data_IF_090562742511
#
_entry.id   IF_090562742511
#
_cell.length_a   1.000
_cell.length_b   1.000
_cell.length_c   1.000
_cell.angle_alpha   90.00
_cell.angle_beta   90.00
_cell.angle_gamma   90.00
#
_symmetry.space_group_name_H-M   'P 1'
#
loop_
_entity.id
_entity.type
_entity.pdbx_description
1 polymer ?
#
# COMPACT_ATOMS: atom_id res chain seq x y z
N UNK A 1 -51.99 -45.55 -73.42
CA UNK A 1 -50.25 -45.03 -73.18
C UNK A 1 -50.94 -44.11 -71.99
N UNK A 2 -50.26 -44.47 -70.85
CA UNK A 2 -50.28 -43.46 -69.59
C UNK A 2 -48.89 -42.90 -69.73
N UNK A 3 -48.71 -41.65 -69.77
CA UNK A 3 -47.55 -40.82 -69.06
C UNK A 3 -47.32 -40.40 -68.11
N UNK A 4 -46.67 -41.01 -67.08
CA UNK A 4 -46.25 -40.50 -65.85
C UNK A 4 -45.22 -39.27 -65.65
N UNK A 5 -45.79 -38.29 -65.26
CA UNK A 5 -44.75 -37.16 -65.07
C UNK A 5 -43.58 -37.21 -63.76
N UNK A 6 -42.66 -37.80 -63.82
CA UNK A 6 -41.59 -37.19 -62.60
C UNK A 6 -41.76 -35.77 -61.88
N UNK A 7 -42.26 -35.83 -60.97
CA UNK A 7 -41.85 -34.30 -60.36
C UNK A 7 -40.26 -34.13 -59.79
N UNK A 8 -39.01 -33.58 -59.88
CA UNK A 8 -37.90 -33.47 -59.38
C UNK A 8 -37.97 -32.68 -58.56
N UNK A 9 -38.28 -32.63 -56.87
CA UNK A 9 -38.19 -31.60 -56.05
C UNK A 9 -36.65 -31.09 -55.75
N UNK A 10 -36.12 -30.53 -56.15
CA UNK A 10 -34.65 -30.35 -56.14
C UNK A 10 -34.72 -28.90 -54.67
N UNK A 11 -34.28 -29.92 -53.47
CA UNK A 11 -34.17 -29.37 -51.99
C UNK A 11 -32.83 -27.98 -52.22
N UNK A 12 -32.84 -26.85 -52.32
CA UNK A 12 -31.93 -26.62 -51.75
C UNK A 12 -31.44 -25.98 -50.58
N UNK A 13 -30.75 -26.79 -50.10
CA UNK A 13 -29.92 -26.61 -48.99
C UNK A 13 -29.74 -24.94 -48.95
N UNK A 14 -29.84 -23.74 -48.23
CA UNK A 14 -28.96 -22.81 -48.16
C UNK A 14 -28.60 -23.24 -47.17
N UNK A 15 -27.24 -23.89 -46.76
CA UNK A 15 -26.48 -22.86 -45.83
C UNK A 15 -26.14 -22.11 -44.94
N UNK A 16 -26.97 -21.91 -44.18
CA UNK A 16 -27.00 -20.18 -43.19
C UNK A 16 -25.54 -20.79 -42.27
N UNK A 17 -24.73 -20.10 -42.95
CA UNK A 17 -23.25 -20.51 -41.75
C UNK A 17 -23.52 -18.90 -40.95
N UNK A 18 -24.07 -19.55 -39.72
CA UNK A 18 -23.91 -19.31 -37.95
C UNK A 18 -22.01 -18.63 -38.09
N UNK A 19 -21.66 -17.41 -38.66
CA UNK A 19 -21.02 -16.66 -38.08
C UNK A 19 -21.15 -16.83 -36.43
N UNK A 20 -20.50 -17.36 -35.88
CA UNK A 20 -20.58 -17.07 -34.57
C UNK A 20 -19.73 -15.97 -34.04
N UNK A 21 -20.06 -14.83 -33.55
CA UNK A 21 -19.12 -13.68 -32.93
C UNK A 21 -18.53 -13.98 -32.48
N UNK A 22 -17.49 -14.04 -32.23
CA UNK A 22 -16.19 -14.56 -31.04
C UNK A 22 -16.87 -13.27 -29.96
N UNK A 23 -17.13 -14.18 -28.72
CA UNK A 23 -17.94 -13.16 -27.39
C UNK A 23 -16.75 -12.32 -27.06
N UNK A 24 -16.39 -11.04 -26.72
CA UNK A 24 -15.34 -10.99 -26.01
C UNK A 24 -14.57 -11.26 -24.66
N UNK A 25 -13.84 -11.16 -24.83
CA UNK A 25 -12.82 -11.78 -23.36
C UNK A 25 -12.45 -10.49 -22.58
N UNK A 26 -13.31 -11.07 -21.07
CA UNK A 26 -12.78 -9.84 -20.30
C UNK A 26 -12.22 -10.41 -19.22
N UNK A 27 -10.68 -9.54 -19.50
CA UNK A 27 -9.70 -9.95 -18.05
C UNK A 27 -9.86 -9.08 -16.75
N UNK A 28 -9.88 -9.74 -15.63
CA UNK A 28 -9.51 -8.83 -14.78
C UNK A 28 -8.36 -9.44 -14.04
N UNK A 29 -7.61 -8.34 -13.49
CA UNK A 29 -6.07 -8.63 -12.82
C UNK A 29 -6.15 -8.86 -11.40
N UNK A 30 -5.37 -9.05 -10.09
CA UNK A 30 -5.19 -9.06 -8.91
C UNK A 30 -3.98 -9.30 -8.83
N UNK A 31 -3.60 -8.81 -7.57
CA UNK A 31 -2.32 -9.37 -7.05
C UNK A 31 -2.10 -9.93 -5.64
N UNK A 32 -1.44 -10.73 -5.75
CA UNK A 32 -1.58 -11.67 -4.60
C UNK A 32 0.11 -11.72 -3.89
N UNK A 33 0.13 -12.13 -2.71
CA UNK A 33 1.44 -12.31 -2.40
C UNK A 33 1.86 -13.83 -2.31
N UNK A 34 2.56 -14.35 -1.62
CA UNK A 34 2.96 -16.44 -1.53
C UNK A 34 1.93 -16.79 -0.96
N UNK A 35 1.36 -15.87 -0.03
CA UNK A 35 0.56 -15.91 1.27
C UNK A 35 -1.18 -16.10 0.68
N UNK A 36 -1.11 -15.74 -0.34
CA UNK A 36 -2.46 -14.99 -0.74
C UNK A 36 -3.18 -14.27 -0.12
N UNK A 37 -2.29 -13.40 0.20
CA UNK A 37 -2.40 -11.75 0.62
C UNK A 37 -2.90 -11.17 -0.58
N UNK A 38 -3.83 -9.93 -0.85
CA UNK A 38 -4.06 -9.05 -1.89
C UNK A 38 -3.23 -7.80 -1.36
N UNK A 39 -2.40 -7.56 -2.95
CA UNK A 39 -1.17 -6.37 -2.94
C UNK A 39 -2.18 -5.69 -4.30
N UNK A 40 -2.18 -4.38 -3.88
CA UNK A 40 -2.64 -3.40 -5.06
C UNK A 40 -1.55 -3.20 -6.64
N UNK A 41 -1.95 -3.53 -7.27
CA UNK A 41 -1.08 -3.37 -8.66
C UNK A 41 -1.12 -1.85 -9.17
N UNK A 42 0.00 -1.57 -9.19
CA UNK A 42 0.08 0.15 -10.10
C UNK A 42 -0.03 -0.09 -11.57
N UNK A 43 0.39 -1.39 -11.91
CA UNK A 43 0.20 -1.12 -13.59
C UNK A 43 0.22 -2.97 -13.76
N UNK A 44 0.08 -3.24 -14.89
CA UNK A 44 -0.18 -4.39 -15.50
C UNK A 44 -0.07 -4.75 -17.22
N UNK A 45 1.05 -5.46 -17.62
CA UNK A 45 1.57 -5.65 -18.70
C UNK A 45 1.06 -6.53 -19.06
N UNK A 46 0.46 -6.57 -20.59
CA UNK A 46 -0.41 -7.62 -21.30
C UNK A 46 0.41 -7.55 -22.43
N UNK A 47 0.51 -9.05 -22.83
CA UNK A 47 1.93 -9.38 -24.38
C UNK A 47 0.82 -10.33 -24.60
N UNK A 48 0.67 -10.08 -26.06
CA UNK A 48 -0.01 -11.21 -26.88
C UNK A 48 1.09 -11.92 -27.72
N UNK A 49 1.58 -13.42 -27.29
CA UNK A 49 2.93 -13.39 -27.53
C UNK A 49 3.06 -14.00 -29.09
N UNK A 50 1.41 -14.32 -29.48
CA UNK A 50 1.14 -14.94 -30.98
C UNK A 50 1.19 -13.87 -31.87
N UNK A 51 0.51 -12.81 -31.62
CA UNK A 51 0.58 -11.56 -32.66
C UNK A 51 1.43 -10.79 -32.62
N UNK A 52 2.37 -10.41 -31.07
CA UNK A 52 3.59 -10.20 -30.95
C UNK A 52 3.68 -8.41 -30.76
N UNK A 53 2.13 -7.72 -30.09
CA UNK A 53 1.94 -6.70 -29.18
C UNK A 53 1.88 -6.92 -27.94
N UNK A 54 1.93 -5.34 -27.46
CA UNK A 54 1.85 -5.54 -25.68
C UNK A 54 1.30 -3.61 -25.01
N UNK A 55 0.32 -4.15 -24.46
CA UNK A 55 -0.24 -2.93 -24.08
C UNK A 55 0.31 -2.86 -22.45
N UNK A 56 -0.20 -1.89 -21.88
CA UNK A 56 0.37 -1.31 -20.55
C UNK A 56 -1.07 -1.16 -19.76
N UNK A 57 -1.73 -1.68 -18.69
CA UNK A 57 -2.82 -1.36 -17.96
C UNK A 57 -2.48 -0.38 -16.70
N UNK A 58 -2.69 1.04 -16.74
CA UNK A 58 -2.47 1.75 -15.23
C UNK A 58 -3.22 1.54 -14.04
N UNK A 59 -3.07 1.36 -13.05
CA UNK A 59 -3.58 1.63 -12.28
C UNK A 59 -4.60 2.90 -12.06
N UNK A 60 -6.09 3.25 -11.91
CA UNK A 60 -6.78 1.65 -11.86
C UNK A 60 -7.43 1.18 -12.77
N UNK A 61 -7.24 1.21 -13.68
CA UNK A 61 -7.50 0.19 -14.76
C UNK A 61 -6.98 -1.55 -14.44
N UNK A 62 -7.75 -2.07 -13.89
CA UNK A 62 -7.33 -3.86 -13.61
C UNK A 62 -8.17 -4.54 -14.64
N UNK A 63 -8.96 -4.45 -15.80
CA UNK A 63 -10.09 -4.87 -16.13
C UNK A 63 -9.26 -4.23 -17.80
N UNK A 64 -9.29 -5.54 -18.78
CA UNK A 64 -8.81 -5.53 -19.75
C UNK A 64 -10.03 -6.32 -21.13
N UNK A 65 -10.60 -5.86 -21.79
CA UNK A 65 -11.61 -6.56 -22.82
C UNK A 65 -10.82 -6.45 -24.48
N UNK A 66 -10.87 -7.17 -24.42
CA UNK A 66 -10.07 -7.92 -25.97
C UNK A 66 -11.65 -8.57 -26.75
N UNK A 67 -11.66 -7.80 -27.70
CA UNK A 67 -12.44 -8.79 -28.70
C UNK A 67 -11.49 -8.90 -30.54
N UNK A 68 -12.42 -10.45 -30.33
CA UNK A 68 -11.69 -10.97 -31.71
C UNK A 68 -11.81 -10.17 -33.35
N UNK A 69 -10.94 -10.59 -33.88
CA UNK A 69 -10.99 -10.10 -35.36
C UNK A 69 -12.40 -10.78 -35.96
N UNK A 70 -13.05 -10.17 -35.93
CA UNK A 70 -14.43 -10.69 -36.39
C UNK A 70 -15.00 -9.42 -37.17
N UNK A 71 -15.19 -9.04 -38.53
CA UNK A 71 -15.75 -7.79 -39.03
C UNK A 71 -16.87 -7.38 -39.14
N UNK A 72 -17.08 -6.53 -37.84
CA UNK A 72 -17.79 -5.97 -37.14
C UNK A 72 -17.77 -4.61 -36.44
N UNK A 73 -18.16 -3.95 -37.38
CA UNK A 73 -18.28 -2.03 -37.14
C UNK A 73 -18.86 -2.05 -35.87
N UNK A 74 -18.13 -1.81 -34.53
CA UNK A 74 -18.26 -1.16 -33.55
C UNK A 74 -18.12 0.71 -33.32
N UNK A 75 -18.95 0.87 -33.26
CA UNK A 75 -19.15 2.50 -33.54
C UNK A 75 -17.85 2.71 -31.93
N UNK A 76 -16.65 4.18 -32.51
CA UNK A 76 -16.32 4.41 -31.46
C UNK A 76 -17.12 4.86 -30.22
N UNK A 77 -16.23 3.90 -29.00
CA UNK A 77 -16.29 4.17 -28.17
C UNK A 77 -15.15 5.36 -27.48
N UNK A 78 -15.97 6.52 -27.83
CA UNK A 78 -14.56 8.00 -27.39
C UNK A 78 -14.87 7.32 -25.87
N UNK A 79 -13.40 7.79 -25.73
CA UNK A 79 -13.16 7.94 -24.13
C UNK A 79 -13.73 9.00 -23.23
N UNK A 80 -14.92 9.15 -23.13
CA UNK A 80 -15.81 10.02 -22.09
C UNK A 80 -16.64 9.45 -21.59
N UNK A 81 -16.08 8.80 -20.65
CA UNK A 81 -17.24 8.36 -19.65
C UNK A 81 -16.48 8.30 -18.22
N UNK A 82 -17.92 8.52 -17.93
CA UNK A 82 -17.91 8.47 -15.84
C UNK A 82 -17.90 7.07 -15.58
N UNK A 83 -16.62 7.09 -14.31
CA UNK A 83 -16.45 5.58 -14.13
C UNK A 83 -16.31 5.56 -12.63
N UNK A 84 -16.50 4.51 -12.05
CA UNK A 84 -16.80 4.24 -10.26
C UNK A 84 -15.54 2.82 -10.11
N UNK A 85 -14.36 2.91 -9.53
CA UNK A 85 -13.59 2.00 -9.37
C UNK A 85 -14.09 0.67 -8.65
N UNK A 86 -14.04 -0.17 -8.40
CA UNK A 86 -14.84 -0.84 -7.29
C UNK A 86 -14.52 -0.54 -5.94
N UNK A 87 -15.14 -0.79 -5.10
CA UNK A 87 -15.03 0.12 -3.48
C UNK A 87 -13.94 -0.96 -2.51
N UNK A 88 -13.22 -0.20 -2.32
CA UNK A 88 -11.86 -0.91 -1.07
C UNK A 88 -11.80 -0.27 0.11
N UNK A 89 -11.94 -1.47 1.28
CA UNK A 89 -12.02 -2.52 1.20
C UNK A 89 -13.51 -3.52 0.48
N UNK A 90 -14.11 -4.22 -0.01
CA UNK A 90 -14.91 -4.74 -0.13
C UNK A 90 -15.33 -6.90 -0.26
N UNK A 91 -15.84 -7.28 0.95
CA UNK A 91 -16.90 -6.25 1.77
C UNK A 91 -16.14 -5.82 3.15
N UNK A 92 -17.00 -4.84 3.05
CA UNK A 92 -16.36 -3.68 4.44
C UNK A 92 -16.68 -4.02 5.37
N UNK A 93 -16.97 -3.25 6.53
CA UNK A 93 -17.22 -2.99 7.87
C UNK A 93 -17.36 -1.41 7.66
N UNK A 94 -18.71 -0.75 7.35
CA UNK A 94 -18.90 0.62 8.04
C UNK A 94 -18.34 1.61 7.14
N UNK A 95 -17.22 1.55 6.71
CA UNK A 95 -16.50 2.47 6.00
C UNK A 95 -16.45 1.45 4.73
N UNK A 96 -16.26 2.42 3.34
CA UNK A 96 -14.98 2.35 2.07
C UNK A 96 -14.67 3.17 1.51
N UNK A 97 -14.14 3.40 0.72
CA UNK A 97 -13.65 4.13 -0.30
C UNK A 97 -14.05 3.81 -2.29
N UNK A 98 -13.75 4.66 -2.89
CA UNK A 98 -14.25 4.13 -4.23
C UNK A 98 -14.12 5.79 -5.18
N UNK A 99 -13.32 5.19 -6.20
CA UNK A 99 -12.92 6.49 -6.84
C UNK A 99 -13.73 6.37 -8.29
N UNK A 100 -14.31 7.95 -8.51
CA UNK A 100 -14.77 8.34 -9.49
C UNK A 100 -13.42 9.08 -10.58
N UNK A 101 -13.46 8.71 -11.87
CA UNK A 101 -12.88 9.21 -12.36
C UNK A 101 -13.70 9.93 -13.31
N UNK A 102 -13.89 11.30 -13.17
CA UNK A 102 -14.37 12.35 -14.40
C UNK A 102 -13.69 13.14 -15.40
N UNK A 103 -14.36 13.02 -16.94
CA UNK A 103 -13.43 13.37 -17.80
C UNK A 103 -13.85 15.02 -17.89
N UNK A 104 -15.48 15.29 -17.82
CA UNK A 104 -15.75 16.67 -17.98
C UNK A 104 -15.52 17.01 -17.17
N UNK A 105 -15.36 18.67 -17.30
CA UNK A 105 -16.49 19.53 -15.77
C UNK A 105 -17.50 19.72 -16.16
N UNK A 106 -17.89 19.24 -15.08
CA UNK A 106 -19.38 19.19 -14.51
C UNK A 106 -19.98 19.13 -13.03
N UNK A 107 -21.62 18.89 -12.82
CA UNK A 107 -21.97 18.48 -11.82
C UNK A 107 -22.16 16.94 -11.73
N UNK A 108 -22.00 16.57 -10.58
CA UNK A 108 -22.19 15.29 -10.50
C UNK A 108 -22.96 14.57 -9.19
N UNK A 109 -23.49 13.83 -9.47
CA UNK A 109 -24.52 13.16 -8.03
C UNK A 109 -24.28 11.86 -7.73
N UNK A 110 -24.17 11.70 -6.69
CA UNK A 110 -23.62 10.17 -6.57
C UNK A 110 -24.99 9.90 -5.54
N UNK A 111 -25.51 8.50 -5.90
CA UNK A 111 -26.93 7.99 -4.92
C UNK A 111 -26.38 6.19 -4.76
N UNK A 112 -26.68 6.06 -3.57
CA UNK A 112 -26.39 4.66 -2.51
C UNK A 112 -27.87 4.32 -2.59
N UNK A 113 -27.99 2.97 -3.43
CA UNK A 113 -29.12 2.27 -2.92
C UNK A 113 -29.16 1.30 -2.56
N UNK A 114 -30.12 0.18 -1.77
CA UNK A 114 -30.20 -1.00 -1.08
C UNK A 114 -30.51 -1.98 -2.55
N UNK A 115 -30.78 -3.31 -2.17
CA UNK A 115 -31.05 -4.25 -3.45
C UNK A 115 -32.45 -3.97 -3.35
N UNK A 116 -33.28 -3.29 -3.14
CA UNK A 116 -34.91 -2.58 -3.72
C UNK A 116 -34.74 -1.74 -4.52
N UNK A 117 -33.77 -1.14 -4.46
CA UNK A 117 -33.69 0.25 -5.18
C UNK A 117 -34.35 1.51 -4.45
N UNK A 118 -34.37 1.32 -2.93
CA UNK A 118 -34.23 2.45 -2.09
C UNK A 118 -33.41 3.54 -2.09
N UNK A 119 -33.50 4.55 -1.78
CA UNK A 119 -31.74 5.22 -2.27
C UNK A 119 -31.85 5.61 -0.41
N UNK A 120 -30.57 4.94 -0.17
CA UNK A 120 -30.08 5.20 1.51
C UNK A 120 -29.28 6.12 1.26
N UNK A 121 -28.96 7.24 0.55
CA UNK A 121 -28.11 8.56 0.87
C UNK A 121 -28.06 9.15 -0.98
N UNK A 122 -27.95 10.19 -0.87
CA UNK A 122 -27.86 10.91 -1.92
C UNK A 122 -27.06 12.27 -1.44
N UNK A 123 -26.20 12.77 -2.81
CA UNK A 123 -25.59 13.73 -3.04
C UNK A 123 -25.27 14.72 -3.72
N UNK A 124 -25.34 15.85 -4.16
CA UNK A 124 -24.95 16.59 -5.25
C UNK A 124 -23.76 17.60 -4.93
N UNK A 125 -22.66 17.49 -6.11
CA UNK A 125 -21.61 17.99 -5.75
C UNK A 125 -21.47 19.13 -7.50
N UNK A 126 -21.20 20.39 -7.09
CA UNK A 126 -21.42 20.89 -8.24
C UNK A 126 -19.99 21.58 -8.80
N UNK A 127 -19.68 21.67 -9.92
CA UNK A 127 -18.47 21.65 -10.70
C UNK A 127 -17.39 21.15 -10.80
N UNK A 128 -17.32 19.69 -10.49
CA UNK A 128 -16.24 18.98 -10.62
C UNK A 128 -15.58 19.21 -11.91
N UNK A 129 -14.12 18.94 -10.88
CA UNK A 129 -13.06 18.80 -12.23
C UNK A 129 -12.74 17.92 -12.91
N UNK A 130 -12.07 17.56 -13.83
CA UNK A 130 -11.56 16.54 -14.56
C UNK A 130 -10.92 16.26 -13.70
N UNK A 131 -10.40 14.76 -13.33
CA UNK A 131 -9.67 14.26 -12.61
C UNK A 131 -10.02 12.72 -11.96
N UNK A 132 -9.33 12.20 -10.76
CA UNK A 132 -9.76 11.45 -9.99
C UNK A 132 -10.04 11.49 -8.50
N UNK A 133 -11.69 11.67 -8.24
CA UNK A 133 -11.68 12.26 -7.12
C UNK A 133 -11.82 11.06 -6.50
N UNK A 134 -11.54 10.70 -4.56
CA UNK A 134 -12.35 10.17 -3.72
C UNK A 134 -13.63 9.98 -3.30
N UNK A 135 -14.38 8.86 -3.29
CA UNK A 135 -15.61 8.68 -2.72
C UNK A 135 -15.58 8.34 -1.45
N UNK A 136 -15.92 8.61 -0.18
CA UNK A 136 -15.70 7.82 1.45
C UNK A 136 -17.31 7.24 1.70
N UNK A 137 -17.63 6.55 1.41
CA UNK A 137 -18.87 5.72 1.84
C UNK A 137 -18.58 4.94 3.09
N UNK A 138 -20.09 5.70 4.41
CA UNK A 138 -20.08 5.30 5.66
C UNK A 138 -21.60 4.46 5.09
N UNK A 139 -21.65 3.26 5.93
CA UNK A 139 -23.25 2.28 6.09
C UNK A 139 -23.24 2.08 7.27
N UNK A 140 -24.36 2.29 7.87
CA UNK A 140 -24.62 1.84 9.00
C UNK A 140 -24.97 0.10 9.52
N UNK A 141 -25.81 -0.33 8.24
CA UNK A 141 -26.72 -1.63 8.17
C UNK A 141 -25.67 -2.47 7.63
N UNK A 142 -25.67 -3.88 7.51
CA UNK A 142 -24.66 -4.56 6.60
C UNK A 142 -26.03 -4.92 5.81
N UNK A 143 -25.50 -5.56 4.57
CA UNK A 143 -26.20 -5.35 3.27
C UNK A 143 -25.68 -5.18 2.04
N UNK A 144 -26.50 -5.52 0.48
CA UNK A 144 -25.67 -5.55 -0.31
C UNK A 144 -26.02 -3.62 -1.01
N UNK A 145 -25.43 -2.89 -1.30
CA UNK A 145 -25.62 -1.74 -1.61
C UNK A 145 -25.26 -1.19 -3.24
N UNK A 146 -25.57 -0.80 -4.05
CA UNK A 146 -25.40 -0.20 -5.29
C UNK A 146 -24.68 1.15 -4.85
N UNK A 147 -23.41 1.84 -5.11
CA UNK A 147 -23.35 3.14 -5.32
C UNK A 147 -23.33 3.78 -6.92
N UNK A 148 -24.07 4.85 -7.17
CA UNK A 148 -24.17 5.05 -8.58
C UNK A 148 -24.12 6.39 -8.59
N UNK A 149 -22.64 7.19 -9.61
CA UNK A 149 -22.67 8.08 -10.40
C UNK A 149 -23.26 8.28 -11.49
N UNK A 150 -23.64 9.78 -11.45
CA UNK A 150 -23.99 10.61 -12.62
C UNK A 150 -23.97 11.39 -12.90
N UNK A 151 -23.34 11.99 -14.03
CA UNK A 151 -22.74 13.23 -14.45
C UNK A 151 -23.60 13.76 -16.07
N UNK A 152 -24.22 14.60 -16.41
CA UNK A 152 -25.15 14.16 -18.05
C UNK A 152 -25.94 13.13 -17.91
N UNK A 153 -25.83 12.98 -19.18
CA UNK A 153 -26.62 11.79 -19.65
C UNK A 153 -25.69 9.96 -19.10
N UNK A 154 -24.54 10.47 -18.77
CA UNK A 154 -23.42 9.70 -18.53
C UNK A 154 -23.82 9.18 -16.96
N UNK A 155 -23.88 7.67 -16.65
CA UNK A 155 -23.95 7.13 -15.17
C UNK A 155 -23.31 5.67 -15.39
N UNK A 156 -22.62 5.79 -14.23
CA UNK A 156 -21.49 4.58 -13.56
C UNK A 156 -22.29 3.85 -12.50
N UNK A 157 -21.88 2.74 -12.31
CA UNK A 157 -22.46 2.20 -11.29
C UNK A 157 -21.47 1.02 -10.58
N UNK A 158 -21.00 0.16 -9.50
CA UNK A 158 -20.99 -0.76 -8.45
C UNK A 158 -21.45 -1.08 -7.73
N UNK A 159 -21.23 -2.15 -7.57
CA UNK A 159 -21.57 -2.99 -5.93
C UNK A 159 -21.08 -3.36 -4.94
N UNK A 160 -21.71 -2.92 -3.83
CA UNK A 160 -21.09 -2.70 -2.50
C UNK A 160 -21.05 -4.13 -1.85
N UNK A 161 -20.74 -4.63 -0.79
CA UNK A 161 -20.97 -5.49 0.62
C UNK A 161 -20.48 -5.17 1.41
N UNK A 162 -21.71 -4.90 2.44
CA UNK A 162 -21.29 -3.94 3.93
C UNK A 162 -21.33 -5.14 4.95
N UNK A 163 -20.76 -5.22 5.96
CA UNK A 163 -20.98 -5.90 7.29
C UNK A 163 -21.14 -5.65 8.02
N UNK A 164 -21.62 -4.64 7.90
CA UNK A 164 -22.17 -3.97 9.05
C UNK A 164 -21.06 -2.55 9.92
N UNK A 165 -21.27 -2.01 11.09
CA UNK A 165 -20.54 -1.50 12.24
C UNK A 165 -20.51 0.24 11.97
N UNK A 166 -21.04 0.62 10.56
CA UNK A 166 -20.86 2.11 10.32
C UNK A 166 -21.84 3.30 11.34
N UNK A 167 -21.28 3.95 11.74
CA UNK A 167 -21.39 5.37 12.69
C UNK A 167 -22.58 5.96 12.21
N UNK A 168 -23.63 5.58 10.74
CA UNK A 168 -24.39 6.25 10.58
C UNK A 168 -24.40 6.07 8.65
N UNK A 169 -25.22 6.58 7.73
CA UNK A 169 -25.19 6.15 6.68
C UNK A 169 -24.35 7.62 5.97
N UNK A 170 -23.79 7.85 5.26
CA UNK A 170 -23.15 8.95 4.32
C UNK A 170 -22.00 8.93 3.23
N UNK A 171 -22.56 10.14 2.13
CA UNK A 171 -21.47 9.67 1.00
C UNK A 171 -20.76 11.05 1.22
N UNK A 172 -19.42 10.91 0.75
CA UNK A 172 -18.65 12.40 0.63
C UNK A 172 -17.69 12.18 -0.52
N UNK A 173 -17.61 13.03 -1.17
CA UNK A 173 -16.50 13.18 -1.71
C UNK A 173 -15.40 14.28 -1.10
N UNK A 174 -14.48 13.26 -1.22
CA UNK A 174 -12.64 13.65 -0.56
C UNK A 174 -11.75 14.95 -0.75
N UNK A 175 -11.96 14.92 -1.74
CA UNK A 175 -11.13 16.07 -2.93
C UNK A 175 -10.85 14.89 -3.96
N UNK A 176 -9.75 15.77 -4.95
CA UNK A 176 -9.02 15.41 -5.87
C UNK A 176 -7.67 14.70 -5.67
N UNK A 177 -7.30 13.40 -6.15
CA UNK A 177 -6.18 12.50 -5.39
C UNK A 177 -5.39 13.07 -6.50
N UNK A 178 -4.26 14.07 -5.73
CA UNK A 178 -3.63 14.69 -6.64
C UNK A 178 -2.58 13.05 -7.26
N UNK A 179 -2.68 13.15 -8.66
CA UNK A 179 -1.63 12.43 -9.32
C UNK A 179 0.08 12.72 -8.87
N UNK A 180 0.54 12.03 -8.59
CA UNK A 180 2.54 12.68 -8.05
C UNK A 180 2.93 13.48 -8.81
N UNK A 181 3.37 14.62 -8.52
CA UNK A 181 4.37 15.19 -9.89
C UNK A 181 5.49 14.69 -10.33
N UNK A 182 5.50 14.06 -11.74
CA UNK A 182 6.37 13.62 -12.32
C UNK A 182 7.05 14.27 -12.12
N UNK A 183 8.16 14.00 -11.38
CA UNK A 183 10.03 14.41 -11.82
C UNK A 183 10.51 13.26 -12.68
N UNK A 184 10.69 13.73 -13.80
CA UNK A 184 10.93 13.64 -14.65
C UNK A 184 11.57 11.89 -15.47
N UNK A 185 10.72 11.01 -15.48
CA UNK A 185 11.07 9.58 -16.43
C UNK A 185 10.69 10.32 -17.73
N UNK A 186 11.24 9.61 -18.63
CA UNK A 186 11.45 10.14 -20.13
C UNK A 186 9.83 9.39 -20.40
N UNK A 187 9.09 10.49 -20.90
CA UNK A 187 7.73 10.33 -21.20
C UNK A 187 7.83 8.97 -22.45
N UNK A 188 6.70 7.78 -21.96
CA UNK A 188 6.43 7.15 -23.16
C UNK A 188 5.34 8.36 -24.09
N UNK A 189 6.07 8.48 -25.55
CA UNK A 189 5.18 8.96 -26.07
C UNK A 189 3.55 8.37 -26.06
N UNK A 190 2.77 8.96 -25.54
CA UNK A 190 1.35 8.58 -25.30
C UNK A 190 0.61 8.43 -26.92
N UNK A 191 1.05 7.47 -27.46
CA UNK A 191 0.07 6.31 -28.85
C UNK A 191 -1.13 6.13 -28.15
N UNK A 192 -2.26 6.56 -27.48
CA UNK A 192 -3.61 5.88 -27.53
C UNK A 192 -3.86 5.82 -28.67
N UNK A 193 -3.84 3.92 -28.73
CA UNK A 193 -4.15 3.54 -29.46
C UNK A 193 -5.60 2.86 -29.59
N UNK A 194 -6.73 2.91 -29.99
CA UNK A 194 -7.84 2.51 -29.61
C UNK A 194 -8.31 1.04 -29.68
N UNK A 195 -8.92 0.38 -29.36
CA UNK A 195 -9.08 -0.95 -29.23
C UNK A 195 -9.24 -2.10 -30.47
N UNK A 196 -9.05 -1.11 -31.84
CA UNK A 196 -8.75 -1.62 -33.30
C UNK A 196 -7.35 -2.49 -33.25
N UNK A 197 -6.39 -1.87 -32.55
CA UNK A 197 -4.90 -2.32 -33.14
C UNK A 197 -4.13 -3.03 -32.28
N UNK A 198 -4.73 -3.72 -31.49
CA UNK A 198 -4.27 -5.23 -30.22
C UNK A 198 -5.22 -6.04 -31.07
N UNK A 199 -4.75 -7.22 -32.47
CA UNK A 199 -5.79 -7.94 -32.31
C UNK A 199 -5.81 -9.44 -31.68
N UNK A 200 -6.84 -9.81 -31.13
CA UNK A 200 -6.94 -10.82 -30.04
C UNK A 200 -7.89 -12.09 -31.02
N UNK A 201 -7.41 -13.51 -31.21
CA UNK A 201 -8.12 -14.74 -31.01
C UNK A 201 -8.42 -15.60 -30.50
N UNK A 202 -9.45 -15.87 -29.92
CA UNK A 202 -9.71 -17.49 -29.11
C UNK A 202 -8.27 -18.23 -29.33
N UNK A 203 -7.36 -18.58 -27.76
CA UNK A 203 -6.36 -19.03 -28.36
C UNK A 203 -5.35 -18.98 -28.55
N UNK A 204 -5.07 -17.39 -28.66
CA UNK A 204 -4.05 -16.44 -28.69
C UNK A 204 -2.83 -17.31 -27.24
N UNK A 205 -1.48 -17.16 -27.27
CA UNK A 205 -0.37 -17.59 -25.87
C UNK A 205 -1.11 -15.75 -25.87
N UNK A 206 -0.79 -15.73 -24.36
CA UNK A 206 -0.64 -14.48 -23.90
C UNK A 206 0.08 -14.43 -22.62
N UNK A 207 0.76 -13.44 -22.24
CA UNK A 207 1.47 -13.18 -20.88
C UNK A 207 0.97 -11.90 -19.83
N UNK A 208 1.04 -12.24 -19.03
CA UNK A 208 0.64 -11.10 -17.72
C UNK A 208 1.93 -10.81 -16.56
N UNK A 209 1.83 -9.62 -16.98
CA UNK A 209 2.95 -9.16 -15.36
C UNK A 209 2.29 -8.12 -15.14
N UNK A 210 2.38 -8.01 -13.37
CA UNK A 210 1.88 -7.36 -12.58
C UNK A 210 3.10 -6.41 -12.04
N UNK A 211 2.93 -5.50 -11.97
CA UNK A 211 3.90 -4.47 -10.78
C UNK A 211 2.92 -3.69 -9.83
N UNK A 212 3.45 -3.78 -8.92
CA UNK A 212 3.17 -3.17 -7.51
C UNK A 212 4.42 -2.37 -6.89
N UNK A 213 3.89 -1.24 -6.10
CA UNK A 213 4.93 -0.84 -5.20
C UNK A 213 5.06 -0.96 -3.86
N UNK A 214 6.33 -2.27 -3.26
CA UNK A 214 6.63 -1.91 -2.12
C UNK A 214 7.37 -1.59 -1.79
N UNK A 215 7.44 -1.22 -0.33
CA UNK A 215 8.75 -0.26 0.77
C UNK A 215 8.96 0.70 -0.43
N UNK A 216 8.51 1.10 -1.25
CA UNK A 216 8.64 2.26 -2.26
C UNK A 216 9.33 2.04 -3.38
N UNK A 217 9.67 0.78 -3.78
CA UNK A 217 10.32 0.15 -4.75
C UNK A 217 9.32 -0.53 -5.73
N UNK A 218 9.11 -0.69 -7.15
CA UNK A 218 8.68 -1.43 -8.10
C UNK A 218 8.89 -2.32 -8.16
N UNK A 219 8.07 -3.60 -7.81
CA UNK A 219 8.14 -4.98 -8.35
C UNK A 219 7.53 -5.37 -8.71
N UNK A 220 7.89 -6.79 -9.56
CA UNK A 220 7.63 -7.53 -10.66
C UNK A 220 6.98 -8.91 -10.33
N UNK A 221 5.74 -9.18 -10.59
CA UNK A 221 4.83 -10.42 -10.23
C UNK A 221 5.69 -11.57 -11.00
N UNK A 222 5.14 -12.64 -10.68
CA UNK A 222 5.77 -13.71 -11.70
C UNK A 222 4.81 -13.99 -13.13
N UNK A 223 5.67 -14.23 -13.95
CA UNK A 223 5.18 -14.22 -15.53
C UNK A 223 4.17 -15.08 -15.61
N UNK A 224 2.51 -14.71 -15.87
CA UNK A 224 1.35 -15.78 -16.13
C UNK A 224 1.25 -15.74 -17.55
N UNK A 225 2.00 -16.99 -17.77
CA UNK A 225 1.55 -17.59 -19.56
C UNK A 225 0.70 -18.39 -19.61
N UNK A 226 -0.34 -18.13 -20.84
CA UNK A 226 -1.25 -18.87 -20.56
C UNK A 226 -1.86 -18.79 -22.32
N UNK A 227 -2.82 -19.68 -22.34
CA UNK A 227 -3.84 -20.13 -24.28
C UNK A 227 -4.92 -19.09 -23.67
N UNK A 228 -5.96 -18.16 -24.33
CA UNK A 228 -6.34 -17.06 -23.52
C UNK A 228 -7.74 -18.03 -24.38
N UNK A 229 -8.57 -18.31 -23.97
CA UNK A 229 -10.32 -18.40 -24.66
C UNK A 229 -11.26 -18.00 -24.13
N UNK A 230 -11.29 -17.64 -23.07
CA UNK A 230 -12.47 -16.89 -22.51
C UNK A 230 -11.88 -15.95 -20.68
N UNK A 231 -13.41 -15.61 -20.68
CA UNK A 231 -12.90 -14.27 -19.90
C UNK A 231 -12.71 -14.74 -18.40
N UNK A 232 -12.00 -14.14 -17.51
CA UNK A 232 -11.48 -14.82 -16.23
C UNK A 232 -10.78 -13.76 -15.51
N UNK A 233 -10.56 -14.36 -13.91
CA UNK A 233 -9.39 -13.42 -12.90
C UNK A 233 -8.03 -13.84 -13.32
N UNK A 234 -7.37 -12.97 -13.41
CA UNK A 234 -5.83 -13.54 -13.79
C UNK A 234 -5.09 -12.79 -12.44
N UNK A 235 -4.69 -14.10 -11.58
CA UNK A 235 -3.79 -13.62 -10.12
C UNK A 235 -2.15 -13.86 -10.60
N UNK A 236 -1.80 -12.24 -10.41
CA UNK A 236 -0.91 -12.30 -10.41
C UNK A 236 0.15 -12.38 -9.24
N UNK A 237 1.18 -13.36 -9.11
CA UNK A 237 1.80 -13.50 -7.92
C UNK A 237 3.21 -12.99 -7.53
N UNK A 238 3.09 -12.64 -6.77
CA UNK A 238 4.37 -11.52 -5.96
C UNK A 238 5.26 -12.69 -5.30
N UNK A 239 6.14 -13.11 -5.88
CA UNK A 239 6.78 -14.03 -5.27
C UNK A 239 7.99 -13.61 -4.15
N UNK A 240 8.79 -12.52 -4.23
CA UNK A 240 9.44 -12.11 -3.34
C UNK A 240 8.65 -11.16 -1.86
N UNK A 241 7.45 -10.93 -1.90
CA UNK A 241 6.84 -10.01 -1.19
C UNK A 241 6.78 -11.44 -0.17
N UNK A 242 7.93 -11.62 1.17
CA UNK A 242 7.35 -12.27 2.38
C UNK A 242 6.65 -11.05 3.24
N UNK A 243 5.61 -11.77 3.77
CA UNK A 243 4.77 -11.31 4.62
C UNK A 243 4.82 -10.36 5.11
N UNK A 244 6.30 -10.01 5.98
CA UNK A 244 7.22 -8.82 7.05
C UNK A 244 7.16 -8.09 6.05
N UNK A 245 7.12 -7.49 4.66
CA UNK A 245 7.64 -6.12 3.87
C UNK A 245 6.55 -5.47 3.70
N UNK A 246 5.01 -5.92 3.81
CA UNK A 246 4.17 -5.59 3.46
C UNK A 246 3.35 -4.59 4.41
N UNK A 247 2.48 -3.84 3.70
CA UNK A 247 1.78 -2.62 5.16
C UNK A 247 0.73 -3.55 5.73
N UNK A 248 0.53 -2.77 7.48
CA UNK A 248 -0.42 -3.67 8.41
C UNK A 248 -1.96 -3.66 7.42
N UNK A 249 -2.53 -4.41 7.53
CA UNK A 249 -4.01 -4.99 7.32
C UNK A 249 -4.64 -3.46 7.91
N UNK A 250 -5.50 -2.71 6.75
CA UNK A 250 -6.17 -1.96 7.30
C UNK A 250 -5.78 -0.35 7.78
N UNK A 251 -4.07 -0.24 7.81
CA UNK A 251 -3.59 0.96 7.90
C UNK A 251 -2.47 0.76 7.44
N UNK A 252 -2.16 0.95 6.01
CA UNK A 252 -1.09 0.83 5.12
C UNK A 252 -0.49 2.43 5.76
N UNK A 253 -0.81 3.33 6.26
CA UNK A 253 -0.64 4.73 6.73
C UNK A 253 -1.31 4.88 7.82
N UNK A 254 -0.30 5.63 8.66
CA UNK A 254 -0.71 6.50 9.64
C UNK A 254 -0.64 7.94 9.96
N UNK A 255 -0.73 8.69 10.61
CA UNK A 255 -0.72 10.19 10.96
C UNK A 255 -0.62 10.70 11.61
N UNK A 256 0.54 11.52 12.17
CA UNK A 256 0.18 11.76 13.65
C UNK A 256 -0.56 13.26 13.87
N UNK A 257 -0.71 14.28 14.84
CA UNK A 257 -0.68 15.25 14.87
C UNK A 257 -0.79 16.61 14.41
N UNK A 258 0.85 16.84 13.68
CA UNK A 258 1.23 17.31 13.21
C UNK A 258 1.26 17.51 11.18
N UNK A 259 0.21 16.22 11.38
CA UNK A 259 -0.11 15.85 9.42
C UNK A 259 1.28 15.11 8.91
N UNK A 260 2.28 14.57 9.75
CA UNK A 260 3.27 13.92 9.27
C UNK A 260 2.63 12.13 8.68
N UNK A 261 2.67 11.73 7.64
CA UNK A 261 2.36 10.68 7.28
C UNK A 261 3.15 9.34 7.45
N UNK A 262 2.84 8.62 8.01
CA UNK A 262 4.65 7.43 8.26
C UNK A 262 3.92 6.16 7.87
N UNK A 263 4.24 5.27 6.95
CA UNK A 263 4.19 3.86 6.25
C UNK A 263 4.21 2.86 7.39
N UNK A 264 3.55 1.97 7.28
CA UNK A 264 3.66 0.39 8.41
C UNK A 264 4.18 -0.29 7.80
N UNK A 265 4.47 -1.53 8.43
CA UNK A 265 4.91 -2.76 8.15
C UNK A 265 4.54 -3.52 9.00
N UNK A 266 3.79 -4.81 8.53
CA UNK A 266 3.70 -6.32 8.67
C UNK A 266 4.75 -7.05 9.41
N UNK A 267 4.91 -7.36 10.97
CA UNK A 267 6.44 -7.97 11.03
C UNK A 267 5.64 -9.20 12.17
N UNK A 268 5.36 -10.18 11.25
CA UNK A 268 4.71 -11.68 12.00
C UNK A 268 3.27 -10.84 12.58
N UNK A 269 3.17 -10.89 13.68
CA UNK A 269 1.93 -10.38 14.33
C UNK A 269 2.07 -9.01 14.80
N UNK A 270 3.36 -8.60 14.35
CA UNK A 270 3.54 -6.41 14.86
C UNK A 270 3.14 -6.14 14.13
N UNK A 271 2.41 -4.93 13.96
CA UNK A 271 2.59 -4.00 13.12
C UNK A 271 3.19 -2.43 13.21
N UNK A 272 4.11 -2.54 12.58
CA UNK A 272 5.06 -1.15 13.02
C UNK A 272 5.12 -0.24 12.14
N UNK A 273 5.82 1.16 12.47
CA UNK A 273 5.97 2.29 12.10
C UNK A 273 7.38 2.35 11.04
N UNK A 274 7.44 2.28 9.91
CA UNK A 274 8.36 2.04 8.90
C UNK A 274 9.77 3.37 9.03
N UNK A 275 8.88 4.78 9.45
CA UNK A 275 10.15 5.65 9.70
C UNK A 275 9.86 5.75 11.12
N UNK A 276 10.81 6.71 11.45
CA UNK A 276 10.96 7.46 13.05
C UNK A 276 10.09 8.33 13.30
N UNK A 277 9.51 8.55 14.28
CA UNK A 277 8.56 9.76 14.68
C UNK A 277 9.55 11.46 14.64
N UNK A 278 8.62 12.23 14.25
CA UNK A 278 8.93 13.36 13.57
C UNK A 278 8.19 14.57 14.24
N UNK A 279 7.28 13.86 15.16
CA UNK A 279 6.19 14.85 15.81
C UNK A 279 6.98 16.24 16.60
N UNK A 280 6.39 17.35 16.84
CA UNK A 280 6.78 17.90 17.72
C UNK A 280 5.07 18.70 18.81
N UNK A 281 3.91 18.01 18.75
CA UNK A 281 3.12 17.64 19.21
C UNK A 281 2.40 16.59 19.75
N UNK A 282 2.48 16.15 21.23
CA UNK A 282 1.05 14.76 21.51
C UNK A 282 -0.19 14.64 21.05
N UNK A 283 -0.58 13.38 20.38
CA UNK A 283 -1.64 13.26 20.16
C UNK A 283 -2.80 14.05 21.06
N UNK A 284 -2.58 14.96 21.35
CA UNK A 284 -3.44 15.40 22.66
C UNK A 284 -3.67 16.84 22.33
N UNK A 285 -2.91 17.37 21.22
CA UNK A 285 -2.01 18.88 20.52
C UNK A 285 -1.30 19.46 21.62
N UNK A 286 -0.99 18.68 22.94
CA UNK A 286 0.80 19.56 23.82
C UNK A 286 1.80 19.77 22.89
N UNK A 287 2.14 20.90 23.24
CA UNK A 287 3.63 20.86 22.26
C UNK A 287 4.69 20.03 23.12
N UNK A 288 5.44 19.50 22.47
CA UNK A 288 6.65 19.18 22.91
C UNK A 288 7.66 20.40 22.93
N UNK A 289 8.30 20.51 23.53
CA UNK A 289 9.55 21.67 23.91
C UNK A 289 10.65 20.84 22.67
N UNK A 290 11.13 21.75 21.91
CA UNK A 290 12.73 21.76 21.44
C UNK A 290 13.47 22.13 21.99
N UNK A 291 14.58 20.70 22.30
CA UNK A 291 15.13 20.77 23.59
C UNK A 291 16.97 21.56 23.38
N UNK A 292 17.11 22.19 22.11
CA UNK A 292 18.10 22.76 22.04
C UNK A 292 19.35 22.31 22.35
N UNK A 293 20.17 23.07 23.59
CA UNK A 293 21.10 22.48 24.53
C UNK A 293 20.61 22.23 25.85
N UNK A 294 19.52 21.79 25.84
CA UNK A 294 18.86 21.05 27.16
C UNK A 294 18.61 19.85 27.06
N UNK A 295 19.41 18.81 28.21
CA UNK A 295 18.85 17.53 28.13
C UNK A 295 18.60 17.23 30.10
N UNK A 296 17.33 16.83 30.03
CA UNK A 296 16.67 16.61 31.07
C UNK A 296 16.31 14.78 31.66
N UNK A 297 16.00 14.23 32.64
CA UNK A 297 15.86 13.08 33.01
C UNK A 297 14.29 13.54 33.53
N UNK A 298 13.68 14.44 33.62
CA UNK A 298 12.28 14.67 34.15
C UNK A 298 11.54 15.67 32.94
N UNK A 299 11.95 16.69 32.72
CA UNK A 299 11.47 17.69 31.32
C UNK A 299 11.71 16.81 30.12
N UNK A 300 10.31 16.87 29.51
CA UNK A 300 10.07 16.67 28.09
C UNK A 300 10.78 17.56 26.73
N UNK A 301 12.01 16.60 25.89
CA UNK A 301 12.35 17.63 25.02
C UNK A 301 12.04 16.52 23.54
N UNK A 302 12.13 17.22 21.95
CA UNK A 302 12.96 16.78 21.36
C UNK A 302 14.08 17.58 20.49
N UNK A 303 14.55 16.78 19.63
CA UNK A 303 15.79 17.19 19.24
C UNK A 303 15.76 17.23 17.52
N UNK A 304 16.71 18.04 16.96
CA UNK A 304 16.33 18.29 15.47
C UNK A 304 17.68 18.07 15.01
N UNK A 305 18.35 17.28 14.32
CA UNK A 305 19.29 16.93 13.65
C UNK A 305 19.21 17.33 11.88
N UNK A 306 18.58 18.50 11.62
CA UNK A 306 18.45 19.28 10.49
C UNK A 306 20.05 19.81 9.91
N UNK A 307 20.33 18.74 9.08
CA UNK A 307 21.08 19.04 8.09
C UNK A 307 21.17 18.50 6.93
N UNK A 308 21.38 19.80 6.02
CA UNK A 308 21.55 20.17 4.48
C UNK A 308 20.87 18.78 3.79
N UNK A 309 21.75 17.47 4.65
CA UNK A 309 22.17 16.48 3.25
C UNK A 309 21.23 15.02 3.54
N UNK A 310 20.64 15.32 4.64
CA UNK A 310 19.37 14.34 4.63
C UNK A 310 18.03 14.72 5.22
N UNK A 311 16.91 14.49 4.97
CA UNK A 311 15.78 14.52 4.95
C UNK A 311 15.42 14.63 6.31
N UNK A 312 14.51 15.28 7.13
CA UNK A 312 14.05 15.07 8.15
C UNK A 312 12.72 13.80 7.58
N UNK A 313 11.91 13.65 7.09
CA UNK A 313 11.38 12.23 6.82
C UNK A 313 12.08 10.95 7.06
N UNK A 314 13.52 11.08 6.77
CA UNK A 314 13.99 9.71 6.54
C UNK A 314 14.78 9.85 8.49
N UNK A 315 15.44 10.85 9.14
CA UNK A 315 15.42 10.33 10.04
C UNK A 315 14.66 10.50 11.22
N UNK A 316 13.40 11.33 11.63
CA UNK A 316 12.69 11.57 12.82
C UNK A 316 13.07 13.06 13.17
N UNK A 317 12.66 12.97 14.52
CA UNK A 317 13.59 14.16 15.59
C UNK A 317 14.07 12.53 16.60
N UNK A 318 14.90 12.90 17.55
CA UNK A 318 15.05 12.27 18.73
C UNK A 318 14.72 12.86 19.64
N UNK A 319 13.76 12.34 21.01
CA UNK A 319 13.15 12.50 22.06
C UNK A 319 14.07 11.94 23.34
N UNK A 320 14.18 12.91 24.06
CA UNK A 320 14.85 11.97 25.48
C UNK A 320 13.48 10.86 25.89
N UNK A 321 13.89 10.27 27.06
CA UNK A 321 12.52 9.50 27.57
C UNK A 321 11.69 10.04 28.38
N UNK A 322 11.51 11.09 28.71
CA UNK A 322 10.34 11.71 29.04
C UNK A 322 9.45 12.66 28.09
N UNK A 323 9.75 12.79 26.96
CA UNK A 323 8.94 12.95 25.67
C UNK A 323 8.76 11.94 25.19
N UNK A 324 9.13 10.80 25.32
CA UNK A 324 8.41 9.66 24.38
C UNK A 324 7.75 8.99 25.38
N UNK A 325 7.73 9.50 26.67
CA UNK A 325 6.26 8.77 27.97
C UNK A 325 5.03 9.62 27.73
N UNK A 326 5.44 10.79 27.88
CA UNK A 326 4.46 11.62 27.88
C UNK A 326 3.57 11.90 29.22
N UNK A 327 4.85 11.43 30.13
CA UNK A 327 4.26 11.31 31.62
C UNK A 327 3.31 9.80 32.00
N UNK A 328 3.28 9.34 31.55
CA UNK A 328 2.89 7.71 31.32
C UNK A 328 4.15 6.93 32.14
N UNK A 329 3.26 5.92 32.61
CA UNK A 329 3.99 5.19 33.66
C UNK A 329 4.51 4.11 33.00
N UNK A 330 5.91 3.68 33.69
CA UNK A 330 6.76 2.66 32.53
C UNK A 330 5.67 1.11 32.53
N UNK A 331 5.87 0.75 31.67
CA UNK A 331 5.47 -0.56 31.12
C UNK A 331 6.46 -1.94 30.24
N UNK A 332 6.36 -2.89 30.87
CA UNK A 332 6.71 -4.11 30.73
C UNK A 332 5.90 -5.06 29.68
N UNK A 333 4.69 -4.90 29.97
CA UNK A 333 3.46 -5.58 29.17
C UNK A 333 3.26 -5.52 27.79
N UNK A 334 2.65 -6.30 27.06
CA UNK A 334 2.77 -6.79 25.26
C UNK A 334 1.13 -6.58 25.10
N UNK A 335 0.12 -6.11 24.81
CA UNK A 335 0.92 -4.58 24.39
C UNK A 335 1.58 -3.66 25.60
N UNK A 336 2.00 -2.80 25.19
CA UNK A 336 2.89 -1.80 26.38
C UNK A 336 2.18 -1.04 27.36
N UNK A 337 0.52 -0.83 26.05
CA UNK A 337 -0.45 0.38 26.71
C UNK A 337 0.00 2.16 26.74
N UNK A 338 1.20 2.32 26.53
CA UNK A 338 1.93 3.68 26.44
C UNK A 338 1.95 4.67 25.09
N UNK A 339 0.77 5.17 25.22
CA UNK A 339 0.87 5.61 24.01
C UNK A 339 1.88 6.45 23.38
N UNK A 340 2.60 7.41 24.50
CA UNK A 340 3.14 8.40 24.76
C UNK A 340 3.44 9.31 23.48
N UNK A 341 4.52 9.77 22.75
CA UNK A 341 4.86 10.76 21.76
C UNK A 341 4.10 10.03 20.64
N UNK A 342 3.82 8.48 20.17
CA UNK A 342 2.80 8.52 19.19
C UNK A 342 1.67 8.56 18.84
N UNK A 343 0.90 8.34 17.91
CA UNK A 343 -0.60 9.25 17.48
C UNK A 343 -1.37 7.90 18.21
N UNK A 344 -2.84 8.44 18.18
CA UNK A 344 -3.69 7.47 18.76
C UNK A 344 -4.00 6.28 18.06
N UNK A 345 -4.10 4.96 18.90
CA UNK A 345 -4.05 3.75 18.23
C UNK A 345 -2.41 3.34 18.04
N UNK A 346 -1.66 3.84 18.32
CA UNK A 346 -0.40 3.28 18.34
C UNK A 346 0.29 3.93 19.66
N UNK A 347 1.38 2.58 20.14
CA UNK A 347 2.08 3.31 21.59
C UNK A 347 3.73 2.56 21.07
N UNK A 348 4.00 3.37 22.23
CA UNK A 348 5.31 3.52 22.38
C UNK A 348 6.01 1.65 22.62
N UNK A 349 6.79 0.91 22.10
CA UNK A 349 6.62 -0.40 22.41
C UNK A 349 7.66 -0.83 24.12
N UNK A 350 6.87 -1.65 24.74
CA UNK A 350 8.01 -2.00 25.82
C UNK A 350 9.60 -2.75 25.33
N UNK A 351 10.27 -3.18 26.59
CA UNK A 351 11.52 -4.12 25.95
C UNK A 351 10.85 -5.74 25.66
N UNK A 352 9.61 -6.21 26.02
CA UNK A 352 9.16 -6.96 25.79
C UNK A 352 8.97 -7.08 24.37
N UNK A 353 8.03 -6.45 23.84
CA UNK A 353 7.55 -6.52 22.38
C UNK A 353 8.60 -5.95 21.43
N UNK A 354 9.66 -5.55 21.74
CA UNK A 354 10.74 -5.58 21.08
C UNK A 354 11.66 -6.78 21.23
N UNK A 355 11.15 -7.62 22.11
CA UNK A 355 11.95 -8.82 22.50
C UNK A 355 10.91 -10.23 21.44
N UNK A 356 9.91 -9.73 21.41
CA UNK A 356 8.75 -10.15 20.47
C UNK A 356 9.55 -10.16 18.71
N UNK A 357 9.48 -8.93 18.60
CA UNK A 357 9.96 -8.37 17.31
C UNK A 357 11.29 -9.31 16.87
N UNK A 358 12.29 -9.08 18.23
CA UNK A 358 13.99 -10.13 17.24
C UNK A 358 14.08 -11.71 17.33
N UNK A 359 12.71 -11.71 18.30
CA UNK A 359 12.28 -13.80 18.40
C UNK A 359 12.01 -14.25 16.94
N UNK A 360 10.73 -13.35 16.77
CA UNK A 360 10.54 -13.16 15.25
C UNK A 360 11.16 -13.60 14.24
N UNK A 361 12.24 -12.25 14.27
CA UNK A 361 13.09 -12.26 13.30
C UNK A 361 13.84 -13.59 13.29
N UNK A 362 14.33 -13.66 14.30
CA UNK A 362 15.43 -14.86 14.32
C UNK A 362 14.47 -16.12 13.95
N UNK A 363 13.39 -16.17 14.45
CA UNK A 363 12.66 -17.97 13.34
C UNK A 363 12.46 -18.14 12.33
N UNK A 364 13.21 -16.40 11.34
CA UNK A 364 12.22 -17.09 10.30
C UNK A 364 13.93 -16.90 9.53
N UNK A 365 14.13 -18.11 8.93
CA UNK A 365 15.19 -18.87 8.08
C UNK A 365 15.75 -17.76 6.67
N UNK A 366 15.24 -17.03 6.36
CA UNK A 366 15.68 -15.90 5.39
C UNK A 366 16.41 -14.65 6.17
N UNK A 367 15.58 -14.55 7.32
CA UNK A 367 16.21 -13.22 7.86
C UNK A 367 17.13 -13.60 8.58
N UNK A 368 17.90 -14.92 8.54
CA UNK A 368 19.34 -15.09 9.05
C UNK A 368 20.25 -14.91 8.83
N UNK A 369 21.01 -13.82 8.54
CA UNK A 369 22.31 -13.74 7.73
C UNK A 369 23.47 -14.67 8.37
N UNK A 370 24.12 -15.90 7.87
CA UNK A 370 25.10 -16.71 8.26
C UNK A 370 24.20 -17.83 8.83
N UNK A 371 23.34 -18.15 8.80
CA UNK A 371 22.69 -19.28 9.43
C UNK A 371 22.39 -19.07 10.71
N UNK A 372 22.50 -18.08 11.55
CA UNK A 372 22.64 -17.51 13.07
C UNK A 372 20.94 -16.77 12.96
N UNK A 373 20.21 -17.32 14.19
CA UNK A 373 18.88 -16.80 14.39
C UNK A 373 18.95 -15.42 15.33
N UNK A 374 20.54 -14.90 15.28
CA UNK A 374 20.70 -13.92 16.32
C UNK A 374 20.94 -12.27 15.26
N UNK A 375 22.04 -13.01 13.87
CA UNK A 375 22.25 -12.34 13.07
C UNK A 375 21.08 -11.79 12.07
N UNK A 376 20.42 -10.63 12.40
CA UNK A 376 18.92 -9.87 11.82
C UNK A 376 19.08 -8.98 11.94
N UNK A 377 20.33 -8.11 12.55
CA UNK A 377 20.42 -6.63 12.34
C UNK A 377 20.30 -5.67 10.93
N UNK A 378 21.03 -7.01 9.47
CA UNK A 378 21.26 -6.23 8.66
C UNK A 378 19.60 -6.61 8.03
N UNK A 379 18.56 -7.35 8.02
CA UNK A 379 17.25 -7.13 8.03
C UNK A 379 16.57 -6.13 8.20
N UNK A 380 16.62 -5.54 9.48
CA UNK A 380 16.00 -4.39 9.84
C UNK A 380 16.21 -3.15 9.84
N UNK A 381 17.75 -3.38 8.89
CA UNK A 381 18.35 -1.93 8.64
C UNK A 381 18.29 -1.60 7.65
N UNK A 382 17.86 0.19 7.45
CA UNK A 382 17.89 0.80 5.87
C UNK A 382 19.42 0.14 4.66
N UNK A 383 18.84 0.38 3.99
CA UNK A 383 19.43 0.48 2.85
C UNK A 383 20.62 1.91 2.61
N UNK A 384 20.56 2.59 3.63
CA UNK A 384 20.99 3.59 2.95
C UNK A 384 21.80 4.38 4.53
N UNK A 385 22.38 5.04 4.01
CA UNK A 385 22.93 6.15 5.26
C UNK A 385 24.11 5.11 6.62
N UNK A 386 24.20 3.91 6.65
CA UNK A 386 25.17 3.44 7.26
C UNK A 386 26.83 3.35 6.96
N UNK A 387 27.41 3.53 7.87
CA UNK A 387 28.89 3.59 7.81
C UNK A 387 29.57 2.40 7.20
N UNK A 388 30.18 2.03 6.30
CA UNK A 388 31.02 1.10 5.77
C UNK A 388 31.74 0.50 6.44
N UNK A 389 31.13 -0.94 6.42
CA UNK A 389 31.50 -2.60 7.19
C UNK A 389 31.60 -3.81 6.20
N UNK A 390 33.44 -4.21 6.60
CA UNK A 390 33.74 -5.18 6.31
C UNK A 390 32.80 -6.62 6.63
N UNK A 391 31.46 -6.60 7.85
CA UNK A 391 31.22 -7.76 8.73
C UNK A 391 30.04 -7.72 7.89
N UNK A 392 29.82 -9.38 6.67
CA UNK A 392 28.94 -9.54 5.94
C UNK A 392 27.51 -9.42 6.69
N UNK A 393 27.40 -9.85 7.62
CA UNK A 393 25.88 -9.46 8.18
C UNK A 393 25.68 -8.57 8.58
N UNK A 394 26.10 -7.32 9.09
CA UNK A 394 26.40 -6.36 9.20
C UNK A 394 25.61 -4.85 8.61
N UNK A 395 24.55 -4.08 9.03
CA UNK A 395 24.27 -3.28 8.22
C UNK A 395 25.10 -1.65 7.58
N UNK A 396 26.10 -1.93 7.58
CA UNK A 396 27.13 -1.12 6.56
C UNK A 396 27.77 -2.17 5.78
N UNK A 397 27.18 -3.34 5.81
CA UNK A 397 27.91 -4.12 4.37
C UNK A 397 26.96 -4.41 3.13
N UNK A 398 27.05 -2.89 2.38
CA UNK A 398 25.87 -2.78 1.51
C UNK A 398 26.21 -3.72 0.45
N UNK A 399 27.56 -4.72 0.40
CA UNK A 399 27.49 -5.03 -1.05
C UNK A 399 26.72 -6.95 -1.20
N UNK A 400 26.02 -7.11 -0.01
CA UNK A 400 25.25 -8.48 0.39
C UNK A 400 23.61 -7.66 0.34
N UNK A 401 22.55 -8.46 -0.70
CA UNK A 401 21.44 -7.90 -0.94
C UNK A 401 20.38 -8.33 0.39
N UNK A 402 20.41 -7.86 1.41
CA UNK A 402 19.68 -8.03 2.44
C UNK A 402 18.86 -7.28 3.60
N UNK A 403 19.58 -6.05 3.38
CA UNK A 403 18.76 -4.57 4.21
C UNK A 403 17.68 -4.60 3.75
N UNK A 404 17.12 -3.95 4.89
CA UNK A 404 15.58 -4.20 4.64
C UNK A 404 14.65 -5.18 4.51
N UNK A 405 14.94 -6.44 4.36
CA UNK A 405 14.58 -7.42 4.00
C UNK A 405 13.26 -7.79 4.74
N UNK A 406 13.22 -6.83 5.96
CA UNK A 406 12.02 -7.26 6.93
C UNK A 406 11.03 -5.78 6.76
N UNK A 407 11.38 -4.92 5.89
CA UNK A 407 10.86 -3.41 5.81
C UNK A 407 10.61 -2.43 6.86
N UNK A 408 11.75 -2.79 7.75
CA UNK A 408 11.36 -2.13 9.31
C UNK A 408 12.22 -1.13 8.62
N UNK A 409 13.36 -1.05 8.21
CA UNK A 409 14.30 0.53 7.59
C UNK A 409 14.27 0.86 8.78
N UNK A 410 15.72 0.36 9.37
CA UNK A 410 16.32 1.30 10.83
C UNK A 410 16.86 2.08 10.35
N UNK A 411 17.17 3.59 10.49
CA UNK A 411 18.01 4.22 9.74
C UNK A 411 19.20 4.70 10.78
N UNK A 412 20.64 4.68 10.59
CA UNK A 412 21.59 5.02 11.43
C UNK A 412 21.48 6.42 12.29
N UNK A 413 20.49 6.75 13.01
CA UNK A 413 20.28 8.14 13.12
C UNK A 413 21.32 8.66 14.18
N UNK A 414 21.71 7.90 15.11
CA UNK A 414 22.73 8.26 16.27
C UNK A 414 21.56 8.42 17.67
N UNK A 415 22.54 9.29 18.08
CA UNK A 415 22.01 9.60 19.17
C UNK A 415 22.14 11.59 19.55
N UNK A 416 21.27 12.13 20.34
CA UNK A 416 21.42 13.37 21.09
C UNK A 416 21.99 13.05 22.55
N UNK A 417 23.42 13.76 22.59
CA UNK A 417 24.20 13.75 23.90
C UNK A 417 25.03 14.43 24.09
N UNK A 418 25.03 14.83 25.28
CA UNK A 418 26.53 16.36 25.31
C UNK A 418 26.18 17.20 24.37
N UNK A 419 24.77 17.92 24.43
CA UNK A 419 24.53 18.75 23.36
C UNK A 419 24.74 18.68 21.98
N UNK A 420 25.11 17.37 21.29
CA UNK A 420 25.39 17.45 20.14
C UNK A 420 25.08 16.26 19.77
N UNK A 421 24.91 16.06 18.32
CA UNK A 421 24.51 14.47 17.91
C UNK A 421 25.71 13.70 17.25
N UNK A 422 25.88 12.55 17.95
CA UNK A 422 26.40 11.55 18.27
C UNK A 422 26.67 10.45 17.19
N UNK A 423 27.31 9.46 16.81
CA UNK A 423 26.97 8.05 16.07
C UNK A 423 26.18 8.20 15.36
N UNK A 424 26.09 8.97 14.34
CA UNK A 424 25.58 9.46 13.55
C UNK A 424 25.97 8.54 12.34
N UNK A 425 25.32 7.68 11.34
CA UNK A 425 25.36 6.78 10.31
C UNK A 425 26.28 5.86 11.04
N UNK A 426 26.54 5.72 12.13
CA UNK A 426 27.05 4.19 12.88
C UNK A 426 25.62 3.29 13.81
N UNK A 427 25.05 4.13 14.31
CA UNK A 427 24.39 3.16 15.33
C UNK A 427 23.00 4.06 15.06
N UNK A 428 21.62 2.65 15.09
CA UNK A 428 20.16 3.23 15.17
C UNK A 428 20.12 3.27 17.09
N UNK A 429 19.34 4.16 17.54
CA UNK A 429 18.88 3.86 18.76
C UNK A 429 17.19 3.89 19.11
N UNK A 430 16.64 3.11 19.67
CA UNK A 430 14.87 3.29 20.03
C UNK A 430 14.79 2.92 21.20
N UNK A 431 14.29 3.96 21.69
CA UNK A 431 13.41 3.60 23.32
C UNK A 431 12.58 2.73 22.98
N UNK A 432 12.62 1.91 24.25
CA UNK A 432 11.02 1.38 24.88
C UNK A 432 10.29 2.01 26.19
N UNK A 433 9.03 1.96 26.05
CA UNK A 433 8.32 1.63 27.51
C UNK A 433 8.76 1.86 29.03
N UNK A 434 9.74 0.53 28.97
CA UNK A 434 10.35 0.06 29.90
C UNK A 434 11.55 0.33 30.35
N UNK A 435 11.42 1.28 31.99
CA UNK A 435 12.58 1.74 33.11
C UNK A 435 13.46 0.57 33.42
N UNK A 436 14.81 0.88 33.53
CA UNK A 436 15.30 0.44 34.06
C UNK A 436 15.68 0.96 35.98
N UNK A 437 15.72 1.99 35.67
CA UNK A 437 16.15 2.97 37.03
C UNK A 437 15.27 4.22 37.00
N UNK A 438 15.69 5.12 38.05
CA UNK A 438 15.09 6.59 38.03
C UNK A 438 15.98 7.28 36.90
N UNK A 439 16.98 6.99 36.57
CA UNK A 439 17.98 7.74 35.69
C UNK A 439 17.63 6.66 33.88
N UNK A 440 17.28 5.84 34.04
CA UNK A 440 17.39 4.89 33.04
C UNK A 440 16.25 4.26 31.90
N UNK A 441 16.50 3.95 31.31
CA UNK A 441 15.53 3.20 30.45
C UNK A 441 15.51 1.88 29.55
N UNK A 442 15.41 0.76 29.11
CA UNK A 442 16.01 0.16 28.17
C UNK A 442 15.48 0.55 26.60
N UNK A 443 16.64 0.58 25.68
CA UNK A 443 16.20 0.79 24.12
C UNK A 443 16.77 -0.39 23.81
N UNK A 444 16.78 -0.39 22.08
CA UNK A 444 17.77 -0.70 21.12
C UNK A 444 18.28 -0.50 20.53
N UNK A 445 19.09 -1.08 19.91
CA UNK A 445 20.29 -0.43 19.25
C UNK A 445 20.82 -1.56 17.81
N UNK A 446 21.43 -1.09 16.80
CA UNK A 446 22.17 -1.38 15.22
C UNK A 446 22.82 -0.57 15.36
N UNK A 447 24.33 -1.37 15.32
CA UNK A 447 25.55 -1.18 14.54
C UNK A 447 25.98 -1.21 13.54
N UNK A 448 26.94 -0.09 12.68
CA UNK A 448 27.07 -0.62 11.26
C UNK A 448 27.46 -2.33 11.16
N UNK A 449 28.03 -2.46 12.05
CA UNK A 449 29.43 -3.98 12.59
C UNK A 449 28.63 -4.65 13.37
N UNK A 450 27.87 -4.65 13.58
CA UNK A 450 26.88 -5.64 14.32
C UNK A 450 26.13 -6.51 13.78
N UNK A 451 26.11 -8.02 13.96
CA UNK A 451 24.99 -8.74 13.31
C UNK A 451 23.67 -8.56 13.51
N UNK A 452 23.32 -8.29 14.98
CA UNK A 452 22.36 -8.18 15.99
C UNK A 452 21.89 -7.14 16.20
N UNK A 453 20.71 -6.72 16.91
CA UNK A 453 20.14 -6.01 17.82
C UNK A 453 19.99 -6.16 19.34
N UNK A 454 21.02 -5.22 19.51
CA UNK A 454 20.92 -4.84 21.35
C UNK A 454 20.17 -4.52 21.55
N UNK A 455 19.82 -5.12 23.23
CA UNK A 455 18.77 -4.64 23.96
C UNK A 455 19.71 -3.91 24.86
N UNK A 456 19.80 -2.40 25.02
CA UNK A 456 20.83 -1.78 25.83
C UNK A 456 20.10 -0.95 27.16
N UNK A 457 21.08 -0.16 27.93
CA UNK A 457 20.59 0.82 29.00
C UNK A 457 21.01 2.05 28.57
N UNK A 458 20.01 2.84 28.45
CA UNK A 458 19.76 4.61 27.92
C UNK A 458 19.30 5.48 29.21
N UNK A 459 20.34 6.38 28.87
CA UNK A 459 20.13 6.98 30.06
C UNK A 459 18.77 7.91 29.39
N UNK A 460 18.04 8.40 30.70
CA UNK A 460 16.34 9.17 30.14
C UNK A 460 16.97 10.55 29.35
N UNK A 461 17.79 11.45 29.39
CA UNK A 461 18.16 12.61 29.05
C UNK A 461 18.74 12.12 27.93
N UNK A 462 19.21 11.66 27.13
CA UNK A 462 19.74 11.36 25.72
C UNK A 462 18.50 11.10 24.71
N UNK A 463 19.09 12.15 23.80
CA UNK A 463 17.76 11.96 22.50
C UNK A 463 17.77 10.53 21.69
N UNK A 464 17.07 9.87 21.25
CA UNK A 464 17.15 8.27 20.66
C UNK A 464 15.51 8.97 19.86
N UNK A 465 15.51 7.88 18.40
CA UNK A 465 13.96 8.06 17.88
C UNK A 465 13.25 7.24 18.62
N UNK A 466 11.41 7.62 18.17
CA UNK A 466 10.88 6.61 18.79
C UNK A 466 10.05 5.86 17.13
N UNK A 467 9.92 4.76 17.29
CA UNK A 467 9.01 3.42 16.26
C UNK A 467 7.99 3.23 16.89
N UNK A 468 6.73 3.47 16.47
CA UNK A 468 5.70 3.21 16.92
C UNK A 468 4.94 2.40 16.51
N UNK A 469 4.24 1.07 17.47
CA UNK A 469 3.61 0.23 17.16
C UNK A 469 2.42 0.20 17.48
N UNK A 470 1.63 -0.75 16.63
CA UNK A 470 -0.05 -0.67 16.54
C UNK A 470 -0.50 -1.21 18.23
N UNK A 471 -1.65 -0.85 18.37
CA UNK A 471 -2.77 -1.27 19.50
C UNK A 471 -3.28 -2.67 19.17
#
# INVERSE_FOLDING_TARGET
MKRTITLVIITVFCAVAMFSQAQPVTLTFTGRDANSQYIPLTRVVVSNLTKGWQETLLWPDTVLMMSGTGIGDFGMFQETSLRLSQNNPNPFDGTTYVNLNVTDPGDVTIEITDITGRIVEANHYSSIQPGIHEIRVTLASAGVYFLTARQNERTASVKMVNRGNGGGDAVMLVGIVETFHETSLPQPKNDHRGATDNPFDAGDQMEYVGYAVVNGEEVESDHVVQVQDASQTVVLTFATLQGDSLPCAGAATVTDYDGNVYNTVQIGDQCWMRENMRVTHYSDGTPIPAGGDNESYTEPYYYDYSSSDIPLAEWGYHYNWPAAMHGSASSSAVPSGVQGVCPTGWHLPSHAEWTVLTNYMGSVSEYQCGGSSNNIAKVLASTAWWESSSCECCPGNQSVTANNASGFGAVPAGSYWTYEFVYVSNYAFFWSSTVISNYSAYSRCLYYDFAYMQGIEGMKNLGFSVRCLRD
#
